data_IF_939137748709
#
_entry.id   IF_939137748709
#
_cell.length_a   1.000
_cell.length_b   1.000
_cell.length_c   1.000
_cell.angle_alpha   90.00
_cell.angle_beta   90.00
_cell.angle_gamma   90.00
#
_symmetry.space_group_name_H-M   'P 1'
#
loop_
_entity.id
_entity.type
_entity.pdbx_description
1 polymer ?
#
# COMPACT_ATOMS: atom_id res chain seq x y z
N UNK A 1 26.18 -31.91 11.43
CA UNK A 1 24.91 -30.42 11.84
C UNK A 1 24.42 -30.04 10.46
N UNK A 2 23.33 -30.48 10.10
CA UNK A 2 22.39 -29.32 8.73
C UNK A 2 21.85 -28.35 9.87
N UNK A 3 22.43 -27.11 9.49
CA UNK A 3 22.49 -25.64 9.56
C UNK A 3 20.57 -25.32 9.68
N UNK A 4 19.58 -25.61 10.72
CA UNK A 4 18.47 -25.49 10.21
C UNK A 4 17.64 -24.36 10.15
N UNK A 5 18.83 -23.01 9.95
CA UNK A 5 18.27 -21.27 10.77
C UNK A 5 18.14 -20.49 9.08
N UNK A 6 17.73 -21.66 7.75
CA UNK A 6 17.28 -20.74 7.03
C UNK A 6 16.44 -20.62 6.06
N UNK A 7 15.62 -22.07 6.17
CA UNK A 7 14.34 -22.35 5.58
C UNK A 7 13.46 -21.04 5.75
N UNK A 8 12.94 -20.48 6.84
CA UNK A 8 12.12 -19.43 6.96
C UNK A 8 11.74 -18.22 5.72
N UNK A 9 13.37 -18.08 5.42
CA UNK A 9 13.23 -16.53 4.68
C UNK A 9 13.50 -16.55 3.58
N UNK A 10 13.00 -17.22 2.64
CA UNK A 10 13.33 -17.49 1.38
C UNK A 10 11.77 -17.58 0.30
N UNK A 11 11.96 -16.55 -0.96
CA UNK A 11 10.86 -17.11 -1.53
C UNK A 11 10.46 -18.67 -2.13
N UNK A 12 9.20 -18.91 -1.62
CA UNK A 12 9.65 -20.27 -2.21
C UNK A 12 8.87 -20.73 -3.80
N UNK A 13 9.08 -19.50 -4.75
CA UNK A 13 8.97 -19.83 -6.09
C UNK A 13 10.08 -19.54 -6.82
N UNK A 14 10.92 -17.98 -6.31
CA UNK A 14 12.37 -17.91 -7.07
C UNK A 14 13.39 -18.24 -6.01
N UNK A 15 13.77 -18.89 -4.67
CA UNK A 15 14.33 -18.92 -4.24
C UNK A 15 14.93 -18.22 -3.49
N UNK A 16 15.23 -16.90 -3.75
CA UNK A 16 15.30 -15.66 -3.37
C UNK A 16 15.23 -15.46 -1.95
N UNK A 17 16.28 -14.42 -1.13
CA UNK A 17 15.33 -13.97 -0.32
C UNK A 17 13.99 -13.14 0.33
N UNK A 18 13.21 -13.57 0.87
CA UNK A 18 12.17 -12.41 1.08
C UNK A 18 12.63 -11.16 1.32
N UNK A 19 11.78 -10.82 0.76
CA UNK A 19 11.51 -9.17 0.59
C UNK A 19 11.01 -8.37 1.70
N UNK A 20 10.77 -7.05 1.97
CA UNK A 20 9.51 -6.20 2.51
C UNK A 20 8.18 -6.38 2.25
N UNK A 21 7.92 -6.94 0.87
CA UNK A 21 7.03 -6.82 0.19
C UNK A 21 6.27 -8.51 0.15
N UNK A 22 6.78 -9.57 1.23
CA UNK A 22 6.57 -10.74 1.18
C UNK A 22 4.77 -10.95 1.81
N UNK A 23 4.34 -11.92 1.42
CA UNK A 23 3.32 -12.45 1.28
C UNK A 23 2.72 -13.45 2.23
N UNK A 24 2.48 -14.04 2.69
CA UNK A 24 2.41 -15.15 3.65
C UNK A 24 0.77 -15.40 3.59
N UNK A 25 0.33 -16.83 2.47
CA UNK A 25 -0.60 -17.16 2.35
C UNK A 25 -1.13 -17.79 3.11
N UNK A 26 -2.75 -18.36 3.30
CA UNK A 26 -3.47 -18.86 4.77
C UNK A 26 -2.82 -20.34 4.82
N UNK A 27 -1.94 -21.11 4.33
CA UNK A 27 -0.59 -22.23 4.77
C UNK A 27 -0.50 -21.78 4.95
N UNK A 28 0.39 -20.44 5.07
CA UNK A 28 1.85 -20.33 5.78
C UNK A 28 2.85 -20.33 5.27
N UNK A 29 2.66 -20.25 3.91
CA UNK A 29 3.94 -20.55 2.53
C UNK A 29 4.32 -18.84 2.32
N UNK A 30 5.16 -18.61 2.53
CA UNK A 30 5.79 -16.85 2.18
C UNK A 30 6.14 -16.87 0.90
N UNK A 31 5.68 -15.73 0.10
CA UNK A 31 6.34 -15.39 -1.33
C UNK A 31 6.68 -13.90 -1.17
N UNK A 32 7.60 -13.35 -2.23
CA UNK A 32 7.77 -11.97 -2.80
C UNK A 32 6.78 -11.89 -3.41
N UNK A 33 5.87 -10.53 -3.21
CA UNK A 33 4.91 -10.31 -3.43
C UNK A 33 4.77 -10.27 -5.06
N UNK A 34 5.31 -9.86 -5.92
CA UNK A 34 5.29 -9.85 -7.30
C UNK A 34 5.41 -11.23 -7.76
N UNK A 35 6.33 -12.30 -7.31
CA UNK A 35 6.26 -13.67 -7.52
C UNK A 35 4.83 -14.38 -7.57
N UNK A 36 4.38 -14.66 -6.47
CA UNK A 36 2.88 -14.95 -6.10
C UNK A 36 2.00 -14.50 -7.29
N UNK A 37 2.12 -12.87 -7.24
CA UNK A 37 1.52 -11.95 -7.77
C UNK A 37 0.97 -12.74 -9.21
N UNK A 38 2.05 -12.57 -10.14
CA UNK A 38 2.10 -13.27 -11.51
C UNK A 38 1.72 -14.68 -11.33
N UNK A 39 2.00 -15.42 -10.94
CA UNK A 39 1.58 -17.09 -10.31
C UNK A 39 0.33 -16.63 -10.47
N UNK A 40 -0.18 -16.17 -9.60
CA UNK A 40 -1.88 -16.17 -9.25
C UNK A 40 -2.62 -15.22 -10.68
N UNK A 41 -1.82 -14.33 -11.41
CA UNK A 41 -2.58 -14.45 -13.07
C UNK A 41 -2.45 -15.47 -13.50
N UNK A 42 -1.50 -16.20 -13.34
CA UNK A 42 -0.92 -17.40 -14.91
C UNK A 42 -2.39 -18.45 -14.15
N UNK A 43 -2.65 -18.61 -13.08
CA UNK A 43 -4.00 -19.82 -12.41
C UNK A 43 -5.45 -19.01 -13.05
N UNK A 44 -5.17 -17.91 -12.92
CA UNK A 44 -6.79 -17.19 -13.67
C UNK A 44 -6.62 -17.77 -14.58
N UNK A 45 -5.71 -17.27 -15.49
CA UNK A 45 -5.72 -17.53 -17.70
C UNK A 45 -6.09 -19.42 -17.54
N UNK A 46 -5.44 -20.23 -16.32
CA UNK A 46 -5.45 -21.49 -16.59
C UNK A 46 -6.82 -21.75 -15.85
N UNK A 47 -7.67 -20.94 -15.11
CA UNK A 47 -8.93 -21.28 -14.69
C UNK A 47 -10.11 -22.48 -15.60
N UNK A 48 -10.30 -21.81 -17.19
CA UNK A 48 -11.01 -22.98 -17.56
C UNK A 48 -11.19 -24.36 -17.78
N UNK A 49 -9.81 -24.31 -17.76
CA UNK A 49 -8.76 -25.81 -17.20
C UNK A 49 -8.99 -26.02 -16.17
N UNK A 50 -9.31 -25.55 -15.17
CA UNK A 50 -8.99 -26.18 -13.98
C UNK A 50 -10.17 -25.62 -12.84
N UNK A 51 -11.48 -27.00 -13.01
CA UNK A 51 -12.66 -26.75 -12.46
C UNK A 51 -12.96 -26.95 -11.53
N UNK A 52 -11.81 -27.19 -10.40
CA UNK A 52 -11.87 -27.35 -9.31
C UNK A 52 -11.68 -26.43 -8.53
N UNK A 53 -11.23 -25.32 -9.35
CA UNK A 53 -11.15 -23.81 -8.59
C UNK A 53 -11.99 -22.90 -9.11
N UNK A 54 -12.60 -22.60 -7.85
CA UNK A 54 -13.75 -21.14 -8.03
C UNK A 54 -13.15 -19.86 -8.40
N UNK A 55 -13.89 -18.95 -9.19
CA UNK A 55 -13.17 -17.69 -9.52
C UNK A 55 -12.38 -16.87 -8.63
N UNK A 56 -12.58 -16.92 -7.56
CA UNK A 56 -12.15 -16.03 -6.47
C UNK A 56 -11.10 -16.99 -5.72
N UNK A 57 -11.03 -18.57 -5.56
CA UNK A 57 -10.13 -19.00 -4.74
C UNK A 57 -8.58 -19.04 -5.52
N UNK A 58 -7.34 -18.91 -5.04
CA UNK A 58 -6.24 -19.04 -5.26
C UNK A 58 -5.84 -20.18 -4.56
N UNK A 59 -4.37 -21.17 -5.43
CA UNK A 59 -4.02 -21.71 -4.73
C UNK A 59 -2.51 -21.94 -4.72
N UNK A 60 -1.84 -22.31 -3.71
CA UNK A 60 -0.65 -22.26 -3.10
C UNK A 60 0.32 -22.63 -3.92
N UNK A 61 1.22 -22.29 -4.48
CA UNK A 61 2.13 -22.87 -5.69
C UNK A 61 2.77 -23.99 -5.29
N UNK A 62 3.42 -23.91 -3.87
CA UNK A 62 3.77 -24.56 -3.21
C UNK A 62 3.22 -26.23 -2.82
N UNK A 63 2.16 -25.84 -2.06
CA UNK A 63 1.36 -27.03 -0.98
C UNK A 63 -0.07 -26.88 -2.00
N UNK A 64 -0.43 -27.02 -2.37
CA UNK A 64 -1.52 -26.56 -3.47
C UNK A 64 -2.69 -26.23 -2.68
N UNK A 65 -2.90 -25.82 -1.42
CA UNK A 65 -4.04 -25.47 -0.77
C UNK A 65 -4.30 -24.02 -1.41
N UNK A 66 -5.99 -24.42 -1.36
CA UNK A 66 -6.78 -23.39 -1.82
C UNK A 66 -7.46 -22.89 -0.54
N UNK A 67 -7.24 -21.27 -0.65
CA UNK A 67 -7.91 -20.20 -0.40
C UNK A 67 -9.04 -19.45 -0.64
N UNK A 68 -10.18 -18.99 0.03
CA UNK A 68 -11.30 -17.95 -0.67
C UNK A 68 -10.72 -16.82 -0.49
N UNK A 69 -9.60 -16.36 0.10
CA UNK A 69 -8.45 -15.42 0.16
C UNK A 69 -7.92 -14.21 -1.45
N UNK A 70 -8.28 -13.58 -1.74
CA UNK A 70 -7.31 -13.10 -2.66
C UNK A 70 -5.90 -12.25 -2.24
N UNK A 71 -5.03 -12.39 -3.10
CA UNK A 71 -3.63 -11.54 -2.65
C UNK A 71 -4.58 -10.09 -2.16
N UNK A 72 -3.47 -9.54 -1.42
CA UNK A 72 -3.28 -8.06 -0.56
C UNK A 72 -3.22 -7.25 -1.76
N UNK A 73 -3.77 -5.96 -2.15
CA UNK A 73 -3.35 -4.69 -3.64
C UNK A 73 -2.42 -4.43 -2.28
N UNK A 74 -0.68 -4.46 -2.87
CA UNK A 74 0.18 -3.47 -3.40
C UNK A 74 0.50 -2.51 -4.33
N UNK A 75 0.83 -1.07 -3.68
CA UNK A 75 0.86 -0.14 -4.48
C UNK A 75 2.53 -0.07 -5.12
N UNK A 76 2.65 -0.98 -5.58
CA UNK A 76 4.01 -1.22 -6.23
C UNK A 76 3.93 -0.91 -7.89
N UNK A 77 5.23 -0.39 -8.83
CA UNK A 77 4.77 0.15 -9.58
C UNK A 77 4.97 -0.92 -11.09
N UNK A 78 4.47 -2.05 -10.85
CA UNK A 78 4.43 -3.23 -11.90
C UNK A 78 3.04 -4.13 -11.48
N UNK A 79 2.11 -3.76 -10.24
CA UNK A 79 1.23 -4.25 -9.29
C UNK A 79 -0.34 -3.23 -9.88
N UNK A 80 -1.26 -4.04 -11.21
CA UNK A 80 -2.49 -3.25 -11.18
C UNK A 80 -3.63 -3.90 -10.12
N UNK A 81 -4.77 -3.18 -10.25
CA UNK A 81 -5.76 -3.99 -9.11
C UNK A 81 -6.31 -5.16 -10.86
N UNK A 82 -6.38 -6.64 -10.36
CA UNK A 82 -6.98 -7.36 -11.14
C UNK A 82 -7.84 -8.15 -10.26
N UNK A 83 -9.21 -8.34 -10.49
CA UNK A 83 -10.59 -8.78 -10.09
C UNK A 83 -9.89 -10.41 -9.97
N UNK A 84 -10.19 -10.54 -8.75
CA UNK A 84 -9.79 -12.27 -8.17
C UNK A 84 -8.72 -12.56 -8.10
N UNK A 85 -7.50 -11.35 -8.18
CA UNK A 85 -6.01 -11.36 -7.90
C UNK A 85 -5.75 -10.78 -6.68
N UNK A 86 -6.24 -9.25 -6.35
CA UNK A 86 -5.93 -8.78 -5.47
C UNK A 86 -6.97 -7.73 -5.43
N UNK A 87 -8.39 -8.04 -5.75
CA UNK A 87 -9.47 -6.96 -5.85
C UNK A 87 -10.81 -8.26 -6.06
N UNK A 88 -11.78 -7.57 -4.87
CA UNK A 88 -12.20 -6.58 -4.53
C UNK A 88 -11.51 -6.77 -3.03
N UNK A 89 -11.20 -5.54 -2.56
CA UNK A 89 -10.93 -5.27 -0.99
C UNK A 89 -11.54 -6.31 0.24
N UNK A 90 -12.85 -6.88 -0.10
CA UNK A 90 -14.06 -7.34 0.21
C UNK A 90 -13.50 -9.06 0.53
N UNK A 91 -12.53 -9.27 -0.09
CA UNK A 91 -11.83 -10.98 -0.40
C UNK A 91 -10.31 -10.58 -0.28
N UNK A 92 -9.93 -9.48 -0.25
CA UNK A 92 -8.23 -9.80 0.39
C UNK A 92 -8.16 -10.20 1.52
N UNK A 93 -6.84 -10.70 1.26
CA UNK A 93 -6.30 -11.89 2.59
C UNK A 93 -6.15 -10.03 3.75
N UNK A 94 -6.28 -10.48 5.19
CA UNK A 94 -6.24 -9.55 6.13
C UNK A 94 -4.56 -9.70 6.25
N UNK A 95 -3.74 -9.02 6.32
CA UNK A 95 -2.40 -9.41 7.11
C UNK A 95 -2.43 -8.39 7.88
N UNK A 96 -2.77 -7.43 8.26
CA UNK A 96 -2.80 -6.37 8.80
C UNK A 96 -4.22 -5.48 9.03
N UNK A 97 -4.61 -4.83 10.25
CA UNK A 97 -5.81 -4.01 10.68
C UNK A 97 -5.49 -2.36 10.48
N UNK A 98 -6.11 -1.86 9.79
CA UNK A 98 -5.93 -0.25 9.79
C UNK A 98 -6.07 0.43 11.25
N UNK A 99 -5.21 1.21 11.45
CA UNK A 99 -5.45 1.10 12.95
C UNK A 99 -5.12 3.07 12.91
N UNK A 100 -5.91 3.35 11.86
CA UNK A 100 -6.05 4.91 11.79
C UNK A 100 -7.62 4.99 11.90
N UNK A 101 -7.53 6.22 13.22
CA UNK A 101 -8.53 6.64 13.91
C UNK A 101 -9.45 7.87 13.45
N UNK A 102 -10.96 7.86 13.36
CA UNK A 102 -12.08 8.71 13.18
C UNK A 102 -13.02 8.61 14.42
N UNK A 103 -12.90 10.18 14.69
CA UNK A 103 -13.55 9.96 15.84
C UNK A 103 -13.90 9.41 17.08
N UNK A 104 -12.58 8.49 17.16
CA UNK A 104 -11.89 7.77 18.20
C UNK A 104 -12.23 5.95 17.98
N UNK A 105 -12.94 6.14 16.81
CA UNK A 105 -13.02 4.43 16.13
C UNK A 105 -12.30 4.16 15.02
N UNK A 106 -11.72 3.13 15.63
CA UNK A 106 -10.63 2.65 14.26
C UNK A 106 -11.14 2.05 13.36
N UNK A 107 -10.68 2.65 12.15
CA UNK A 107 -10.91 2.24 10.83
C UNK A 107 -11.65 0.26 10.68
N UNK A 108 -10.58 -0.63 11.01
CA UNK A 108 -10.61 -1.84 11.10
C UNK A 108 -10.61 -2.54 9.34
N UNK A 109 -9.98 -2.10 8.77
CA UNK A 109 -9.82 -2.29 7.50
C UNK A 109 -9.15 -3.03 6.90
N UNK A 110 -8.45 -3.85 6.61
CA UNK A 110 -7.32 -4.71 5.80
C UNK A 110 -6.48 -3.59 5.53
N UNK A 111 -4.95 -3.86 5.62
CA UNK A 111 -3.83 -2.90 5.44
C UNK A 111 -2.52 -3.88 5.40
N UNK A 112 -1.64 -2.91 4.47
CA UNK A 112 -0.55 -3.66 4.34
C UNK A 112 0.92 -2.98 5.58
N UNK A 113 1.81 -3.85 5.72
CA UNK A 113 3.07 -3.43 6.59
C UNK A 113 2.68 -2.06 7.59
N UNK A 114 2.42 -0.91 6.81
CA UNK A 114 2.31 0.84 7.21
C UNK A 114 1.01 0.78 8.64
N UNK A 115 0.40 -0.38 8.62
CA UNK A 115 -0.90 0.20 9.30
C UNK A 115 -1.74 0.39 8.78
N UNK A 116 -1.91 1.16 7.66
CA UNK A 116 -2.76 1.88 7.25
C UNK A 116 -3.51 1.03 5.86
N UNK A 117 -4.87 1.13 5.86
CA UNK A 117 -5.51 0.99 4.56
C UNK A 117 -5.50 1.92 3.22
N UNK A 118 -4.88 1.50 1.97
CA UNK A 118 -4.84 2.28 1.07
C UNK A 118 -5.59 4.05 0.73
N UNK A 119 -6.78 4.00 1.35
CA UNK A 119 -7.41 5.24 1.80
C UNK A 119 -6.38 5.92 2.61
N UNK A 120 -6.47 5.63 4.17
CA UNK A 120 -5.53 6.09 5.12
C UNK A 120 -4.04 6.00 5.35
N UNK A 121 -3.35 5.43 4.29
CA UNK A 121 -1.97 5.66 3.64
C UNK A 121 -2.02 7.16 2.83
N UNK A 122 -2.73 7.04 1.96
CA UNK A 122 -2.75 8.70 1.50
C UNK A 122 -3.18 9.39 2.38
N UNK A 123 -4.10 9.37 3.20
CA UNK A 123 -4.16 10.69 4.26
C UNK A 123 -2.86 10.64 5.50
N UNK A 124 -2.60 9.41 5.58
CA UNK A 124 -1.11 10.21 6.50
C UNK A 124 -0.08 10.43 6.25
N UNK A 125 0.47 9.94 4.61
CA UNK A 125 1.46 10.61 3.68
C UNK A 125 1.05 11.91 4.25
N UNK A 126 0.36 12.38 3.36
CA UNK A 126 -0.26 13.79 3.52
C UNK A 126 0.07 14.57 4.76
N UNK A 127 -0.47 14.00 5.85
CA UNK A 127 0.01 14.91 7.00
C UNK A 127 1.65 14.80 7.63
N UNK A 128 2.07 13.51 7.01
CA UNK A 128 3.51 13.22 7.13
C UNK A 128 4.05 14.45 6.26
N UNK A 129 3.83 14.68 4.97
CA UNK A 129 4.81 16.07 4.41
C UNK A 129 4.19 16.94 4.84
N UNK A 130 2.99 17.15 5.18
CA UNK A 130 2.47 18.47 5.73
C UNK A 130 3.23 18.74 6.95
N UNK A 131 3.76 18.05 7.97
CA UNK A 131 4.19 18.20 9.11
C UNK A 131 6.14 18.16 9.11
N UNK A 132 6.53 17.35 8.07
CA UNK A 132 8.01 18.57 7.56
C UNK A 132 8.10 19.43 7.04
N UNK A 133 6.98 20.05 6.32
CA UNK A 133 7.16 21.29 5.67
C UNK A 133 6.72 22.23 7.20
N UNK A 134 6.13 22.08 7.91
CA UNK A 134 5.93 23.28 8.83
C UNK A 134 7.07 22.94 10.17
N UNK A 135 7.75 22.04 10.13
CA UNK A 135 8.52 21.84 10.91
C UNK A 135 10.31 22.14 10.43
N UNK A 136 10.17 22.74 8.99
CA UNK A 136 11.34 22.82 8.24
C UNK A 136 12.38 22.08 7.99
N UNK A 137 12.01 20.47 8.46
CA UNK A 137 12.78 19.43 8.46
C UNK A 137 13.11 18.98 7.03
N UNK A 138 12.30 19.22 6.00
CA UNK A 138 12.41 18.98 4.60
C UNK A 138 12.72 20.30 3.86
N UNK A 139 13.99 20.42 3.23
CA UNK A 139 14.66 21.68 2.54
C UNK A 139 13.09 21.16 1.16
N UNK A 140 12.44 22.99 0.97
CA UNK A 140 11.46 22.94 -0.47
C UNK A 140 12.29 22.85 -1.38
N UNK A 141 12.68 22.10 -2.11
CA UNK A 141 13.03 22.09 -3.68
C UNK A 141 12.35 22.50 -4.36
N UNK A 142 11.44 22.25 -4.69
CA UNK A 142 10.36 22.81 -5.68
C UNK A 142 8.71 22.76 -5.40
N UNK A 143 8.26 23.93 -5.06
CA UNK A 143 7.03 24.30 -4.61
C UNK A 143 5.89 23.64 -5.60
N UNK A 144 6.60 23.28 -7.14
CA UNK A 144 5.10 23.00 -7.67
C UNK A 144 4.95 22.04 -7.57
N UNK A 145 6.19 20.93 -6.80
CA UNK A 145 5.69 19.49 -6.52
C UNK A 145 4.40 19.21 -5.22
N UNK A 146 4.14 21.02 -4.38
CA UNK A 146 3.31 20.59 -3.33
C UNK A 146 1.73 21.19 -3.88
N UNK A 147 0.93 19.81 -3.55
CA UNK A 147 -0.46 20.10 -3.48
C UNK A 147 -0.84 21.35 -3.47
N UNK A 148 -2.38 21.52 -3.93
CA UNK A 148 -2.71 22.84 -3.39
C UNK A 148 -3.67 22.87 -2.16
N UNK A 149 -4.10 21.61 -1.46
CA UNK A 149 -4.68 21.88 -0.34
C UNK A 149 -3.36 21.62 1.14
N UNK A 150 -2.15 21.29 0.65
CA UNK A 150 -1.44 21.32 1.75
C UNK A 150 -0.63 22.86 1.49
N UNK A 151 -0.38 23.51 0.45
CA UNK A 151 -0.49 24.23 0.71
C UNK A 151 -0.69 25.28 0.82
N UNK A 152 -2.37 25.65 0.91
CA UNK A 152 -3.49 26.46 1.43
C UNK A 152 -3.08 26.02 3.53
N UNK A 153 -2.86 24.76 3.51
CA UNK A 153 -2.90 24.73 4.97
C UNK A 153 -1.75 25.32 5.74
N UNK A 154 -0.50 25.04 5.11
CA UNK A 154 0.67 25.51 5.54
C UNK A 154 0.89 27.27 5.63
N UNK A 155 -0.06 27.94 4.43
CA UNK A 155 -0.33 29.63 4.39
C UNK A 155 -1.14 29.79 5.36
N UNK A 156 -2.40 28.92 6.42
CA UNK A 156 -3.22 29.08 7.19
C UNK A 156 -2.39 29.00 8.57
N UNK A 157 -1.64 28.34 8.91
CA UNK A 157 -0.78 28.20 9.93
C UNK A 157 0.30 29.08 9.98
N UNK A 158 0.82 29.91 8.90
CA UNK A 158 1.59 30.82 8.66
C UNK A 158 0.59 31.89 8.91
N UNK A 159 -0.67 31.60 9.19
CA UNK A 159 -1.54 32.79 9.82
C UNK A 159 -1.55 34.33 8.33
N UNK A 160 -1.61 33.40 7.22
CA UNK A 160 -1.72 34.51 6.10
C UNK A 160 -3.19 34.48 5.84
N UNK A 161 -3.86 35.86 5.44
CA UNK A 161 -4.99 36.08 5.12
C UNK A 161 -5.16 35.62 3.69
N UNK A 162 -6.28 35.96 3.30
CA UNK A 162 -7.24 35.98 1.92
C UNK A 162 -6.55 34.72 0.98
N UNK A 163 -5.50 33.74 1.77
CA UNK A 163 -5.25 32.51 1.01
C UNK A 163 -6.10 31.67 0.32
N UNK A 164 -7.37 31.44 0.37
CA UNK A 164 -8.26 30.66 0.40
C UNK A 164 -8.48 30.31 -1.31
N UNK A 165 -8.11 31.77 -1.89
CA UNK A 165 -9.41 32.26 -3.04
C UNK A 165 -7.99 31.83 -4.38
N UNK A 166 -7.27 32.07 -3.79
CA UNK A 166 -5.64 31.95 -4.49
C UNK A 166 -5.35 30.76 -5.35
N UNK A 167 -5.06 30.88 -6.53
CA UNK A 167 -4.31 29.96 -7.52
C UNK A 167 -3.34 29.07 -6.52
N UNK A 168 -3.01 27.99 -7.99
CA UNK A 168 -1.71 27.46 -7.02
C UNK A 168 0.01 28.29 -6.80
N UNK A 169 0.04 28.91 -8.18
CA UNK A 169 0.93 30.32 -8.82
C UNK A 169 0.81 31.25 -7.66
N UNK A 170 -0.26 31.62 -7.21
CA UNK A 170 -0.22 32.68 -5.82
C UNK A 170 0.22 32.61 -4.76
N UNK A 171 -0.61 31.03 -4.35
CA UNK A 171 -0.03 30.73 -2.79
C UNK A 171 1.49 29.99 -2.94
N UNK A 172 2.12 29.91 -4.47
CA UNK A 172 3.71 29.54 -3.93
C UNK A 172 4.32 30.70 -3.83
N UNK A 173 3.98 31.90 -4.52
CA UNK A 173 4.59 33.39 -4.41
C UNK A 173 4.43 33.76 -3.10
N UNK A 174 3.24 33.49 -2.17
CA UNK A 174 2.85 34.23 -0.94
C UNK A 174 3.83 33.17 0.22
N UNK A 175 4.24 32.13 -0.31
CA UNK A 175 5.14 31.07 0.74
C UNK A 175 6.42 31.76 0.62
N UNK A 176 6.73 31.68 -0.77
CA UNK A 176 8.31 32.51 -1.14
C UNK A 176 8.53 34.07 -0.19
N UNK A 177 7.32 34.44 -0.36
CA UNK A 177 7.15 36.12 0.31
C UNK A 177 7.63 35.69 1.95
N UNK A 178 7.22 34.56 2.49
CA UNK A 178 7.59 34.33 3.94
C UNK A 178 8.58 33.50 4.48
N UNK A 179 9.63 33.36 3.60
CA UNK A 179 10.86 32.74 3.82
C UNK A 179 11.97 33.44 3.49
#
# INVERSE_FOLDING_TARGET
QYDNTSKDNICLITRQPLDNTKTTLECGHSFNYENIYNEVIHQKKKQPIMKYIKKHQIQCPYCRAIQDKVLPFLSLKNIKRIKYVNSPCSLEQKTHTCIFKTKGIMCGKSCHENGYCNRHFHIHNKQLLFDEYIKGTKPIIDYNEIPVPILKKILKEKKVKNYSKLKKTELIKALKELI
#
